data_IF_024922678981
#
_entry.id   IF_024922678981
#
_cell.length_a   1.000
_cell.length_b   1.000
_cell.length_c   1.000
_cell.angle_alpha   90.00
_cell.angle_beta   90.00
_cell.angle_gamma   90.00
#
_symmetry.space_group_name_H-M   'P 1'
#
loop_
_entity.id
_entity.type
_entity.pdbx_description
1 polymer ?
#
# COMPACT_ATOMS: atom_id res chain seq x y z
N UNK A 1 -36.35 0.24 -22.06
CA UNK A 1 -35.26 -0.49 -21.98
C UNK A 1 -34.17 0.94 -22.12
N UNK A 2 -34.68 2.24 -21.92
CA UNK A 2 -33.61 2.83 -21.82
C UNK A 2 -33.02 3.04 -20.23
N UNK A 3 -33.53 2.63 -19.52
CA UNK A 3 -32.98 3.23 -18.13
C UNK A 3 -32.13 2.07 -17.47
N UNK A 4 -32.25 0.86 -17.99
CA UNK A 4 -30.89 -0.35 -17.74
C UNK A 4 -29.87 0.22 -18.85
N UNK A 5 -29.77 0.79 -19.66
CA UNK A 5 -28.08 1.01 -20.17
C UNK A 5 -27.60 2.39 -19.19
N UNK A 6 -28.39 3.23 -19.40
CA UNK A 6 -27.91 4.31 -18.06
C UNK A 6 -27.47 4.45 -16.90
N UNK A 7 -28.26 3.41 -16.33
CA UNK A 7 -27.65 2.20 -15.13
C UNK A 7 -26.64 1.87 -15.06
N UNK A 8 -26.34 0.76 -15.94
CA UNK A 8 -24.78 0.47 -16.15
C UNK A 8 -23.89 1.34 -16.54
N UNK A 9 -24.02 2.85 -17.46
CA UNK A 9 -23.01 3.07 -18.05
C UNK A 9 -22.52 4.14 -16.46
N UNK A 10 -23.62 4.45 -15.97
CA UNK A 10 -23.47 5.30 -14.28
C UNK A 10 -22.66 4.18 -13.52
N UNK A 11 -23.03 3.30 -13.36
CA UNK A 11 -22.10 1.82 -13.05
C UNK A 11 -20.55 1.79 -13.39
N UNK A 12 -20.27 1.42 -14.12
CA UNK A 12 -19.00 1.32 -15.09
C UNK A 12 -18.34 2.96 -14.81
N UNK A 13 -19.03 4.30 -14.78
CA UNK A 13 -18.03 5.24 -14.51
C UNK A 13 -17.86 5.36 -13.18
N UNK A 14 -18.66 5.06 -12.32
CA UNK A 14 -18.34 5.10 -10.50
C UNK A 14 -17.05 4.16 -10.52
N UNK A 15 -17.38 2.62 -11.62
CA UNK A 15 -16.37 1.84 -10.87
C UNK A 15 -14.91 2.46 -11.41
N UNK A 16 -14.75 3.08 -12.64
CA UNK A 16 -13.73 3.21 -13.14
C UNK A 16 -13.04 4.15 -11.88
N UNK A 17 -13.94 5.52 -11.94
CA UNK A 17 -13.37 6.38 -10.71
C UNK A 17 -12.72 6.11 -9.13
N UNK A 18 -13.83 5.22 -8.81
CA UNK A 18 -12.93 4.12 -7.82
C UNK A 18 -11.74 3.16 -7.93
N UNK A 19 -11.14 2.79 -9.07
CA UNK A 19 -9.84 2.16 -9.28
C UNK A 19 -9.14 3.23 -9.83
N UNK A 20 -8.78 4.33 -10.14
CA UNK A 20 -8.48 5.43 -10.35
C UNK A 20 -8.03 6.06 -8.93
N UNK A 21 -8.85 6.16 -7.73
CA UNK A 21 -8.66 6.96 -6.76
C UNK A 21 -7.93 6.07 -5.90
N UNK A 22 -8.35 4.76 -5.95
CA UNK A 22 -7.24 3.60 -5.12
C UNK A 22 -5.99 3.73 -5.78
N UNK A 23 -5.60 3.59 -6.93
CA UNK A 23 -4.52 3.89 -7.92
C UNK A 23 -3.22 4.91 -7.35
N UNK A 24 -4.32 6.03 -7.47
CA UNK A 24 -3.74 7.05 -6.69
C UNK A 24 -3.47 6.94 -5.17
N UNK A 25 -4.35 6.22 -4.28
CA UNK A 25 -3.04 6.31 -3.05
C UNK A 25 -2.16 5.33 -3.22
N UNK A 26 -2.37 4.20 -3.53
CA UNK A 26 -1.21 3.10 -3.97
C UNK A 26 0.19 4.29 -4.51
N UNK A 27 0.10 4.52 -5.20
CA UNK A 27 1.60 5.76 -6.03
C UNK A 27 1.57 6.61 -5.08
N UNK A 28 0.62 7.29 -3.98
CA UNK A 28 0.99 8.23 -3.11
C UNK A 28 1.46 6.85 -1.70
N UNK A 29 1.30 6.11 -2.03
CA UNK A 29 2.02 5.04 -0.20
C UNK A 29 1.49 4.93 0.63
N UNK A 30 0.07 5.50 0.50
CA UNK A 30 -0.90 5.46 1.56
C UNK A 30 -1.53 4.03 2.17
N UNK A 31 -1.10 3.43 2.20
CA UNK A 31 -1.04 1.80 2.33
C UNK A 31 -1.99 1.95 3.71
N UNK A 32 -2.14 2.60 4.57
CA UNK A 32 -3.35 2.52 5.92
C UNK A 32 -4.49 2.88 4.97
N UNK A 33 -4.82 3.48 3.94
CA UNK A 33 -6.33 4.00 3.41
C UNK A 33 -6.79 3.19 2.39
N UNK A 34 -5.80 2.09 2.23
CA UNK A 34 -6.43 1.18 0.71
C UNK A 34 -7.96 0.89 1.63
N UNK A 35 -7.87 0.55 2.90
CA UNK A 35 -9.21 -0.10 3.57
C UNK A 35 -10.39 0.34 3.25
N UNK A 36 -10.47 1.81 2.91
CA UNK A 36 -11.35 2.40 2.83
C UNK A 36 -12.51 2.38 1.46
N UNK A 37 -11.16 1.87 0.64
CA UNK A 37 -11.99 1.57 -0.76
C UNK A 37 -13.04 0.26 -1.02
N UNK A 38 -13.72 0.62 -1.32
CA UNK A 38 -14.87 -0.92 -1.74
C UNK A 38 -14.45 -2.29 -2.50
N UNK A 39 -14.02 -1.89 -3.46
CA UNK A 39 -12.93 -2.45 -4.67
C UNK A 39 -11.49 -2.81 -4.00
N UNK A 40 -11.06 -2.27 -3.36
CA UNK A 40 -9.79 -3.02 -2.26
C UNK A 40 -10.20 -4.54 -1.37
N UNK A 41 -11.22 -4.16 -0.82
CA UNK A 41 -11.64 -4.78 0.09
C UNK A 41 -12.64 -6.07 -0.57
N UNK A 42 -13.02 -5.81 -1.64
CA UNK A 42 -13.32 -6.79 -2.20
C UNK A 42 -12.53 -7.47 -3.10
N UNK A 43 -10.52 -7.74 -3.32
CA UNK A 43 -10.10 -8.35 -3.66
C UNK A 43 -9.65 -9.53 -3.03
N UNK A 44 -8.84 -10.97 -3.07
CA UNK A 44 -8.45 -11.45 -2.32
C UNK A 44 -7.53 -11.13 -1.44
N UNK A 45 -7.19 -11.90 -0.61
CA UNK A 45 -5.97 -11.33 0.71
C UNK A 45 -4.91 -11.66 -0.23
N UNK A 46 -4.48 -12.01 -0.91
CA UNK A 46 -3.12 -11.98 -1.96
C UNK A 46 -2.99 -10.51 -2.46
N UNK A 47 -4.08 -10.61 -3.20
CA UNK A 47 -4.83 -8.93 -3.81
C UNK A 47 -4.74 -8.03 -3.14
N UNK A 48 -4.99 -7.90 -1.85
CA UNK A 48 -4.63 -6.95 -0.81
C UNK A 48 -3.09 -6.79 -0.09
N UNK A 49 -2.56 -7.87 -0.13
CA UNK A 49 -1.12 -8.24 0.17
C UNK A 49 -0.04 -7.18 -1.23
N UNK A 50 -0.95 -7.70 -2.26
CA UNK A 50 0.20 -6.59 -3.40
C UNK A 50 0.22 -5.37 -3.47
N UNK A 51 -1.49 -4.74 -2.98
CA UNK A 51 -1.81 -3.69 -3.18
C UNK A 51 -1.00 -2.93 -1.85
N UNK A 52 -1.04 -3.59 -0.66
CA UNK A 52 -0.13 -2.59 0.33
C UNK A 52 1.86 -3.07 0.31
N UNK A 53 1.86 -3.85 -0.45
CA UNK A 53 3.77 -4.02 -1.20
C UNK A 53 3.56 -3.03 -1.79
N UNK A 54 3.16 -3.11 -2.97
CA UNK A 54 3.21 -1.48 -3.56
C UNK A 54 3.06 -0.70 -3.06
N UNK A 55 1.99 0.31 -2.18
CA UNK A 55 1.47 1.15 -1.95
C UNK A 55 3.22 1.53 -0.64
N UNK A 56 3.65 0.51 0.18
CA UNK A 56 4.86 0.77 0.47
C UNK A 56 6.30 0.61 0.61
N UNK A 57 6.20 -0.02 -0.97
CA UNK A 57 7.31 0.11 -1.58
C UNK A 57 7.48 1.55 -2.76
N UNK A 58 6.51 2.17 -2.77
CA UNK A 58 5.97 3.39 -3.07
C UNK A 58 6.50 5.12 -1.99
N UNK A 59 6.05 4.28 -0.97
CA UNK A 59 6.31 5.39 0.78
C UNK A 59 7.88 4.97 0.87
N UNK A 60 8.42 3.96 0.96
CA UNK A 60 10.04 3.54 1.13
C UNK A 60 10.89 4.58 0.04
N UNK A 61 10.64 4.39 -1.29
CA UNK A 61 11.31 5.43 -2.01
C UNK A 61 10.64 7.19 -1.45
N UNK A 62 9.70 7.37 -1.08
CA UNK A 62 9.71 8.93 -0.74
C UNK A 62 10.49 8.90 0.45
N UNK A 63 10.70 8.24 1.39
CA UNK A 63 11.30 8.16 2.73
C UNK A 63 12.51 8.47 2.05
N UNK A 64 13.36 7.58 1.32
CA UNK A 64 14.71 7.46 1.18
C UNK A 64 15.23 8.60 0.81
N UNK A 65 14.47 9.32 -0.49
CA UNK A 65 14.50 10.67 -1.01
C UNK A 65 14.83 11.61 -0.59
N UNK A 66 13.75 11.60 0.65
CA UNK A 66 13.12 12.79 1.57
C UNK A 66 14.97 12.65 2.15
N UNK A 67 15.17 11.50 3.10
CA UNK A 67 16.47 11.11 4.07
C UNK A 67 17.94 11.90 3.49
N UNK A 68 18.08 11.05 1.89
CA UNK A 68 19.46 11.90 1.34
C UNK A 68 18.87 13.39 1.39
N UNK A 69 17.96 14.12 1.03
CA UNK A 69 17.84 15.32 0.81
C UNK A 69 17.89 16.16 2.77
N UNK A 70 17.62 15.87 3.94
CA UNK A 70 18.22 16.11 4.83
C UNK A 70 19.79 16.16 5.42
N UNK A 71 20.09 14.64 5.01
CA UNK A 71 21.62 14.66 5.13
C UNK A 71 22.06 15.51 3.94
N UNK A 72 22.21 15.90 2.96
CA UNK A 72 22.50 16.98 2.09
C UNK A 72 22.35 18.19 2.98
N UNK A 73 21.54 18.70 3.69
CA UNK A 73 21.27 19.68 4.33
C UNK A 73 21.89 20.34 5.26
N UNK A 74 22.52 18.90 5.96
CA UNK A 74 23.27 19.02 7.45
C UNK A 74 22.03 19.57 8.02
N UNK A 75 20.96 19.23 7.80
CA UNK A 75 19.63 19.54 8.45
C UNK A 75 19.24 18.14 9.53
N UNK A 76 18.95 18.50 10.95
CA UNK A 76 18.80 17.98 12.03
C UNK A 76 18.90 16.51 12.34
N UNK A 77 20.10 15.77 12.88
CA UNK A 77 20.31 14.57 13.09
C UNK A 77 18.96 13.56 13.36
N UNK A 78 18.22 14.76 14.44
CA UNK A 78 16.86 13.98 15.02
C UNK A 78 16.09 13.45 13.92
N UNK A 79 15.97 14.66 13.43
CA UNK A 79 14.62 14.21 11.99
C UNK A 79 15.26 13.29 11.34
N UNK A 80 16.59 12.99 10.61
CA UNK A 80 17.14 11.83 10.02
C UNK A 80 17.02 10.19 10.67
N UNK A 81 17.17 10.69 12.15
CA UNK A 81 17.32 8.63 13.18
C UNK A 81 15.62 8.83 13.30
N UNK A 82 14.70 9.79 13.40
CA UNK A 82 13.33 9.22 13.49
C UNK A 82 13.03 8.69 11.61
N UNK A 83 13.22 9.22 10.83
CA UNK A 83 12.94 8.96 9.34
C UNK A 83 13.77 7.21 9.20
N UNK A 84 14.64 7.45 9.74
CA UNK A 84 15.91 5.86 9.12
C UNK A 84 15.14 4.72 10.18
N UNK A 85 14.45 4.76 11.15
CA UNK A 85 13.56 4.00 11.92
C UNK A 85 12.52 3.84 11.14
N UNK A 86 11.51 4.70 10.52
CA UNK A 86 10.59 4.46 9.76
C UNK A 86 11.06 4.07 9.10
N UNK A 87 12.05 4.20 7.88
CA UNK A 87 12.41 3.30 6.71
C UNK A 87 12.62 1.78 7.55
N UNK A 88 13.47 1.65 8.10
CA UNK A 88 13.63 0.53 8.60
C UNK A 88 12.79 -0.53 9.15
N UNK A 89 11.61 -0.22 9.68
CA UNK A 89 10.25 -0.65 9.73
C UNK A 89 9.47 -0.96 8.54
N UNK A 90 9.33 0.17 7.93
CA UNK A 90 8.48 0.10 6.75
C UNK A 90 9.15 -1.36 5.66
N UNK A 91 10.82 -1.62 5.46
CA UNK A 91 11.06 -2.47 4.81
C UNK A 91 10.97 -3.89 5.53
N UNK A 92 11.23 -3.91 6.65
CA UNK A 92 10.98 -5.10 7.35
C UNK A 92 9.90 -5.62 7.23
N UNK A 93 8.42 -4.46 7.15
CA UNK A 93 6.91 -5.20 6.51
C UNK A 93 6.87 -5.28 5.24
N UNK A 94 7.66 -5.02 4.13
CA UNK A 94 7.78 -4.93 2.88
C UNK A 94 8.26 -6.19 2.48
N UNK A 95 9.39 -6.53 3.18
CA UNK A 95 10.55 -8.16 2.78
C UNK A 95 9.24 -9.03 3.24
N UNK A 96 8.08 -9.07 4.16
CA UNK A 96 7.30 -10.00 4.58
C UNK A 96 5.70 -10.40 3.83
N UNK A 97 5.62 -9.20 3.40
CA UNK A 97 4.66 -8.64 2.54
C UNK A 97 5.17 -9.74 1.31
N UNK A 98 6.53 -9.44 0.71
CA UNK A 98 7.39 -10.00 -0.51
C UNK A 98 6.98 -11.76 -0.33
N UNK A 99 7.41 -12.42 0.80
CA UNK A 99 7.60 -13.38 1.11
C UNK A 99 6.23 -14.07 1.50
N UNK A 100 4.95 -13.44 1.90
CA UNK A 100 3.20 -13.64 1.61
C UNK A 100 3.29 -14.03 0.19
N UNK A 101 3.78 -12.78 -0.74
CA UNK A 101 3.24 -12.73 -1.93
C UNK A 101 3.63 -14.04 -3.44
N UNK A 102 4.76 -14.71 -2.47
CA UNK A 102 5.86 -15.65 -3.16
C UNK A 102 5.46 -17.19 -2.65
N UNK A 103 4.70 -17.03 -1.68
CA UNK A 103 4.23 -18.19 -0.64
C UNK A 103 4.02 -19.24 -1.37
N UNK A 104 4.80 -20.22 -0.96
CA UNK A 104 4.47 -21.86 -1.72
C UNK A 104 3.55 -22.63 -0.46
N UNK A 105 2.73 -23.88 -0.56
CA UNK A 105 2.38 -24.74 0.83
C UNK A 105 3.63 -25.34 1.42
N UNK A 106 4.77 -25.14 0.82
CA UNK A 106 5.42 -25.62 1.99
C UNK A 106 6.59 -24.40 3.26
N UNK A 107 6.02 -23.13 2.92
CA UNK A 107 6.73 -22.41 3.45
C UNK A 107 6.06 -21.72 4.64
N UNK A 108 7.05 -21.88 5.53
CA UNK A 108 6.58 -20.87 7.03
C UNK A 108 5.57 -19.64 6.61
N UNK A 109 4.52 -18.93 6.82
CA UNK A 109 4.01 -17.64 6.32
C UNK A 109 4.36 -16.63 7.69
N UNK A 110 5.18 -15.77 6.73
CA UNK A 110 5.40 -14.91 8.02
C UNK A 110 4.81 -14.19 8.63
N UNK A 111 4.67 -13.93 9.87
CA UNK A 111 4.22 -12.95 10.48
C UNK A 111 3.94 -11.72 10.31
N UNK A 112 3.17 -10.98 10.01
CA UNK A 112 2.88 -9.73 9.81
C UNK A 112 2.49 -8.68 10.98
N UNK A 113 2.80 -7.66 10.95
CA UNK A 113 2.60 -6.86 12.25
C UNK A 113 0.97 -6.54 11.94
N UNK A 114 -0.22 -6.22 13.75
CA UNK A 114 -1.23 -6.51 13.69
C UNK A 114 -2.05 -5.18 12.66
N UNK A 115 -1.41 -4.22 12.44
CA UNK A 115 -1.65 -3.22 12.13
C UNK A 115 -1.56 -3.19 10.16
N UNK A 116 -0.66 -4.27 9.83
CA UNK A 116 -0.84 -4.81 8.83
C UNK A 116 -1.77 -5.94 8.10
N UNK A 117 -1.85 -6.70 9.39
CA UNK A 117 -3.10 -7.92 9.12
C UNK A 117 -4.70 -7.10 9.35
N UNK A 118 -4.89 -6.31 9.78
CA UNK A 118 -5.94 -5.49 9.54
C UNK A 118 -6.26 -4.87 8.28
N UNK A 119 -5.49 -4.60 7.52
CA UNK A 119 -5.48 -3.75 6.38
C UNK A 119 -5.28 -4.65 4.89
N UNK A 120 -4.79 -5.88 5.04
CA UNK A 120 -4.86 -7.13 4.59
C UNK A 120 -5.90 -8.22 4.63
N UNK A 121 -6.86 -8.25 6.14
CA UNK A 121 -7.35 -9.52 6.65
C UNK A 121 -8.90 -9.67 6.19
#
# INVERSE_FOLDING_TARGET
MNDEQESKEKSEKRNVKSESDLDREITAGEWTRLIRFKIYRQRSRQGRVLAVYQALSNRLDQLVKAFYELARQNQSLAAAGKLMKEINYLRRVRDSLLVCLTWNETDVLPELPEEVEEIIG
#
